data_IF_770276816344
#
_entry.id   IF_770276816344
#
_cell.length_a   1.000
_cell.length_b   1.000
_cell.length_c   1.000
_cell.angle_alpha   90.00
_cell.angle_beta   90.00
_cell.angle_gamma   90.00
#
_symmetry.space_group_name_H-M   'P 1'
#
loop_
_entity.id
_entity.type
_entity.pdbx_description
1 polymer ?
#
# COMPACT_ATOMS: atom_id res chain seq x y z
N UNK A 1 -11.25 18.04 3.89
CA UNK A 1 -11.00 16.09 4.63
C UNK A 1 -9.08 16.14 5.18
N UNK A 2 -9.20 15.61 5.84
CA UNK A 2 -8.31 14.94 7.16
C UNK A 2 -7.47 13.56 6.81
N UNK A 3 -6.44 13.74 6.83
CA UNK A 3 -5.73 12.19 6.09
C UNK A 3 -4.73 12.43 7.31
N UNK A 4 -4.78 11.23 7.78
CA UNK A 4 -3.50 10.95 8.79
C UNK A 4 -2.62 9.73 8.68
N UNK A 5 -1.32 10.02 9.15
CA UNK A 5 -0.37 8.79 9.18
C UNK A 5 0.52 8.82 10.66
N UNK A 6 0.67 7.63 11.01
CA UNK A 6 1.37 7.21 12.11
C UNK A 6 2.83 6.77 12.01
N UNK A 7 3.90 7.60 12.47
CA UNK A 7 4.86 6.81 12.28
C UNK A 7 6.03 7.09 13.67
N UNK A 8 6.20 6.16 14.00
CA UNK A 8 7.52 5.56 15.38
C UNK A 8 6.60 6.79 16.27
N UNK A 9 5.78 7.02 17.13
CA UNK A 9 4.90 7.50 17.83
C UNK A 9 4.05 8.90 17.23
N UNK A 10 4.70 9.52 16.09
CA UNK A 10 4.54 10.56 15.55
C UNK A 10 3.50 10.71 14.62
N UNK A 11 1.96 11.58 14.96
CA UNK A 11 0.96 11.63 14.36
C UNK A 11 1.51 12.91 13.26
N UNK A 12 0.86 12.30 12.01
CA UNK A 12 0.82 13.47 10.74
C UNK A 12 -0.50 13.47 10.27
N UNK A 13 -0.45 15.03 10.09
CA UNK A 13 -2.15 15.04 9.67
C UNK A 13 -1.88 16.10 8.54
N UNK A 14 -2.71 16.14 7.76
CA UNK A 14 -3.31 17.09 6.84
C UNK A 14 -4.29 17.94 6.75
N UNK A 15 -4.63 18.94 6.24
CA UNK A 15 -6.13 19.69 6.72
C UNK A 15 -6.38 20.38 4.98
N UNK A 16 -7.89 20.34 5.29
CA UNK A 16 -7.75 20.73 3.66
C UNK A 16 -7.66 22.26 3.46
N UNK A 17 -6.95 22.99 4.17
CA UNK A 17 -6.51 24.22 3.72
C UNK A 17 -4.90 23.90 3.51
N UNK A 18 -4.65 22.61 3.39
CA UNK A 18 -2.89 22.41 2.54
C UNK A 18 -2.02 22.35 3.23
N UNK A 19 -2.42 22.45 4.87
CA UNK A 19 -1.40 22.27 5.98
C UNK A 19 -0.98 20.99 5.73
N UNK A 20 0.42 19.99 6.30
CA UNK A 20 0.66 18.97 6.82
C UNK A 20 1.69 19.40 8.24
N UNK A 21 1.02 19.04 9.46
CA UNK A 21 1.22 19.23 10.59
C UNK A 21 2.01 17.51 10.94
N UNK A 22 3.13 18.12 12.00
CA UNK A 22 3.44 16.95 12.72
C UNK A 22 3.48 17.07 14.62
N UNK A 23 2.58 16.07 15.26
CA UNK A 23 2.10 16.26 16.18
C UNK A 23 2.98 15.18 17.07
N UNK A 24 3.37 15.41 17.66
CA UNK A 24 4.17 14.49 18.85
C UNK A 24 2.92 13.85 19.92
N UNK A 25 3.73 13.24 20.56
CA UNK A 25 2.54 12.29 21.71
C UNK A 25 1.64 13.85 22.89
N UNK A 26 3.03 14.70 23.30
CA UNK A 26 2.46 15.44 24.39
C UNK A 26 1.43 16.35 23.41
N UNK A 27 0.88 16.23 22.22
CA UNK A 27 0.34 17.07 21.83
C UNK A 27 0.88 18.54 20.82
N UNK A 28 2.25 18.78 21.34
CA UNK A 28 2.86 19.69 20.20
C UNK A 28 2.64 19.59 18.30
N UNK A 29 2.62 20.56 17.95
CA UNK A 29 2.15 21.09 16.60
C UNK A 29 3.24 21.38 16.06
N UNK A 30 3.86 20.63 14.76
CA UNK A 30 4.80 21.18 13.83
C UNK A 30 4.62 21.56 12.24
N UNK A 31 4.43 22.59 12.19
CA UNK A 31 4.61 22.44 10.62
C UNK A 31 5.30 21.73 9.48
N UNK A 32 4.62 20.99 9.23
CA UNK A 32 5.88 20.03 7.78
C UNK A 32 5.94 20.85 6.53
N UNK A 33 4.55 20.98 6.27
CA UNK A 33 4.38 22.03 5.01
C UNK A 33 3.29 22.68 4.99
N UNK A 34 3.46 23.77 4.01
CA UNK A 34 1.88 24.53 3.81
C UNK A 34 2.21 24.74 1.69
N UNK A 35 0.65 24.64 1.55
CA UNK A 35 0.07 24.47 0.12
C UNK A 35 -0.75 25.15 0.14
N UNK A 36 -1.37 25.83 -1.37
CA UNK A 36 -2.11 26.18 -1.27
C UNK A 36 -3.13 25.03 -2.27
N UNK A 37 -2.89 24.32 -2.73
CA UNK A 37 -3.02 23.20 -2.85
C UNK A 37 -4.22 22.11 -1.79
N UNK A 38 -5.33 20.92 -2.85
CA UNK A 38 -5.67 20.12 -1.43
C UNK A 38 -5.03 18.89 -1.19
N UNK A 39 -4.84 18.78 -0.37
CA UNK A 39 -4.52 17.49 0.35
C UNK A 39 -5.10 16.09 0.30
N UNK A 40 -4.66 15.24 -0.84
CA UNK A 40 -5.87 14.03 -1.03
C UNK A 40 -5.31 13.03 -0.11
N UNK A 41 -3.97 12.97 0.07
CA UNK A 41 -3.35 11.95 0.91
C UNK A 41 -2.21 12.20 1.89
N UNK A 42 -2.04 11.60 2.47
CA UNK A 42 -0.47 11.69 3.46
C UNK A 42 0.06 10.39 3.97
N UNK A 43 0.72 9.92 3.77
CA UNK A 43 2.03 8.75 4.20
C UNK A 43 3.28 9.48 5.02
N UNK A 44 3.44 8.97 6.34
CA UNK A 44 4.94 9.18 6.33
C UNK A 44 5.68 8.01 6.81
N UNK A 45 6.90 8.28 6.91
CA UNK A 45 7.70 6.94 7.37
C UNK A 45 9.34 7.13 7.62
N UNK A 46 9.95 7.17 8.85
CA UNK A 46 10.86 7.45 8.66
C UNK A 46 11.41 8.63 8.57
N UNK A 47 11.09 9.61 9.29
CA UNK A 47 10.99 11.51 8.70
C UNK A 47 10.67 12.14 7.49
N UNK A 48 10.52 11.15 6.52
CA UNK A 48 9.71 11.55 5.23
C UNK A 48 9.02 11.51 5.30
N UNK A 49 7.87 12.46 4.51
CA UNK A 49 6.63 13.21 4.13
C UNK A 49 6.38 12.75 2.80
N UNK A 50 5.65 12.30 2.05
CA UNK A 50 4.56 11.95 1.19
C UNK A 50 3.50 12.40 0.75
N UNK A 51 2.50 13.13 -0.08
CA UNK A 51 1.54 13.30 0.31
C UNK A 51 0.69 13.51 -1.70
N UNK A 52 0.06 13.47 -1.89
CA UNK A 52 -0.90 13.64 -3.17
C UNK A 52 -1.83 14.92 -2.79
N UNK A 53 -1.03 15.91 -4.28
CA UNK A 53 -1.94 17.40 -3.71
C UNK A 53 -2.58 17.41 -4.85
N UNK A 54 -3.52 18.18 -4.93
CA UNK A 54 -5.14 18.16 -6.67
C UNK A 54 -4.10 19.73 -6.61
N UNK A 55 -3.68 19.90 -8.09
CA UNK A 55 -3.64 20.92 -8.51
C UNK A 55 -3.97 21.70 -9.02
N UNK A 56 -4.89 20.96 -9.99
CA UNK A 56 -6.18 21.31 -10.40
C UNK A 56 -7.32 20.32 -10.64
N UNK A 57 -8.13 20.34 -11.10
CA UNK A 57 -9.51 19.43 -11.74
C UNK A 57 -8.28 18.16 -12.41
N UNK A 58 -8.54 16.83 -12.31
CA UNK A 58 -7.65 15.87 -12.88
C UNK A 58 -6.24 16.08 -13.03
N UNK A 59 -5.65 17.00 -11.96
CA UNK A 59 -4.32 17.06 -12.29
C UNK A 59 -3.99 16.73 -10.74
N UNK A 60 -2.71 15.43 -10.05
CA UNK A 60 -2.80 15.48 -9.01
C UNK A 60 -1.38 15.32 -8.99
N UNK A 61 -0.35 15.62 -8.06
CA UNK A 61 0.94 15.32 -8.24
C UNK A 61 1.27 15.05 -6.57
N UNK A 62 2.28 13.66 -6.38
CA UNK A 62 3.17 12.85 -5.48
C UNK A 62 4.35 13.83 -5.41
N UNK A 63 4.49 14.46 -4.04
CA UNK A 63 5.60 15.38 -3.70
C UNK A 63 5.96 14.20 -2.34
N UNK A 64 7.18 14.53 -1.75
CA UNK A 64 8.01 14.05 -0.68
C UNK A 64 8.52 15.62 -0.47
N UNK A 65 8.70 15.67 1.29
CA UNK A 65 9.72 16.07 1.53
C UNK A 65 10.47 15.24 3.00
N UNK A 66 11.88 15.55 3.18
CA UNK A 66 12.45 15.02 4.08
C UNK A 66 12.94 16.62 5.49
N UNK A 67 14.13 16.02 5.68
CA UNK A 67 14.94 16.91 6.45
C UNK A 67 15.17 18.09 5.90
N UNK A 68 15.30 18.16 4.07
CA UNK A 68 15.33 19.34 3.38
C UNK A 68 14.42 20.31 3.74
N UNK A 69 14.42 21.86 3.19
CA UNK A 69 13.02 22.26 3.62
C UNK A 69 12.85 22.36 2.09
N UNK A 70 13.13 22.05 1.19
CA UNK A 70 11.91 21.67 -0.42
C UNK A 70 11.54 20.32 -0.61
N UNK A 71 10.15 20.85 -0.86
CA UNK A 71 9.46 19.42 -1.81
C UNK A 71 10.15 18.70 -2.79
N UNK A 72 10.32 17.71 -3.01
CA UNK A 72 10.45 17.08 -4.29
C UNK A 72 9.48 16.20 -4.94
N UNK A 73 9.11 16.77 -6.25
CA UNK A 73 8.11 16.01 -7.12
C UNK A 73 8.48 14.60 -7.68
N UNK A 74 7.91 13.63 -7.26
CA UNK A 74 7.68 12.35 -7.65
C UNK A 74 7.09 12.10 -8.81
N UNK A 75 5.99 12.36 -8.84
CA UNK A 75 5.14 12.29 -10.17
C UNK A 75 4.06 13.61 -10.24
N UNK A 76 3.69 13.29 -11.78
CA UNK A 76 2.67 14.82 -11.99
C UNK A 76 2.09 14.14 -13.09
N UNK A 77 1.00 14.73 -13.29
CA UNK A 77 -0.44 14.76 -14.34
C UNK A 77 -1.20 13.57 -13.87
N UNK A 78 -1.46 12.81 -12.59
CA UNK A 78 -1.73 12.20 -11.78
C UNK A 78 -3.05 11.67 -12.97
N UNK A 79 -4.00 10.78 -12.71
CA UNK A 79 -5.53 10.82 -13.12
C UNK A 79 -6.29 11.30 -11.65
N UNK A 80 -7.24 10.27 -10.95
CA UNK A 80 -8.22 10.20 -9.87
C UNK A 80 -6.83 9.52 -8.34
N UNK A 81 -5.92 10.11 -8.42
CA UNK A 81 -5.20 9.05 -7.08
C UNK A 81 -6.08 8.97 -5.83
N UNK A 82 -5.92 7.51 -4.90
CA UNK A 82 -7.33 6.85 -3.65
C UNK A 82 -6.45 7.36 -3.11
N UNK A 83 -5.07 6.37 -2.98
CA UNK A 83 -4.37 5.69 -1.86
C UNK A 83 -3.08 6.13 -1.67
N UNK A 84 -2.10 6.87 -0.69
CA UNK A 84 -0.67 6.78 -0.74
C UNK A 84 0.00 5.94 0.39
N UNK A 85 0.64 4.95 0.23
CA UNK A 85 1.49 3.93 1.14
C UNK A 85 2.69 4.14 0.61
N UNK A 86 3.59 3.69 1.82
CA UNK A 86 5.02 3.41 1.73
C UNK A 86 5.53 2.32 2.60
N UNK A 87 6.43 1.56 2.07
CA UNK A 87 7.41 0.35 2.07
C UNK A 87 8.95 0.96 2.30
N UNK A 88 9.52 0.63 3.02
CA UNK A 88 10.64 1.01 3.09
C UNK A 88 10.96 2.45 2.89
N UNK A 89 11.83 2.41 1.69
CA UNK A 89 11.97 4.15 0.68
C UNK A 89 11.10 3.89 -0.27
N UNK A 90 10.10 3.39 -0.48
CA UNK A 90 9.06 3.17 -1.93
C UNK A 90 8.15 3.60 -1.49
N UNK A 91 7.43 4.74 -2.54
CA UNK A 91 5.85 4.87 -1.59
C UNK A 91 5.28 4.24 -3.20
N UNK A 92 4.18 3.89 -2.77
CA UNK A 92 2.96 3.10 -3.92
C UNK A 92 1.93 4.34 -3.61
N UNK A 93 1.37 4.45 -4.84
CA UNK A 93 -0.16 4.95 -5.28
C UNK A 93 -0.69 4.09 -6.27
N UNK A 94 -2.07 4.25 -6.40
CA UNK A 94 -3.33 3.96 -7.41
C UNK A 94 -3.37 5.19 -7.96
N UNK A 95 -4.17 5.16 -9.28
CA UNK A 95 -4.62 5.76 -10.14
C UNK A 95 -5.82 5.31 -10.91
N UNK A 96 -7.33 6.18 -10.90
CA UNK A 96 -8.34 5.73 -11.48
C UNK A 96 -8.95 6.06 -12.73
N UNK A 97 -8.97 5.65 -13.54
CA UNK A 97 -9.45 6.08 -14.53
C UNK A 97 -10.29 5.84 -15.53
N UNK A 98 -11.07 6.66 -16.63
CA UNK A 98 -11.90 5.51 -17.68
C UNK A 98 -11.00 5.61 -19.13
N UNK A 99 -11.53 4.29 -19.55
CA UNK A 99 -10.44 4.10 -21.19
C UNK A 99 -12.04 3.55 -21.99
N UNK A 100 -11.70 3.59 -23.05
CA UNK A 100 -11.98 2.55 -24.24
C UNK A 100 -12.11 1.47 -24.20
N UNK A 101 -13.08 0.36 -23.92
CA UNK A 101 -12.52 -1.31 -24.08
C UNK A 101 -13.40 -1.63 -24.92
N UNK A 102 -13.04 -2.20 -26.39
CA UNK A 102 -14.24 -2.98 -27.34
C UNK A 102 -15.69 -2.11 -27.40
N UNK A 103 -15.23 -0.55 -26.88
CA UNK A 103 -16.96 -0.40 -27.55
C UNK A 103 -17.20 0.04 -26.77
N UNK A 104 -17.00 -0.23 -25.61
CA UNK A 104 -17.81 0.52 -24.22
C UNK A 104 -16.49 1.47 -23.32
N UNK A 105 -17.22 1.64 -22.37
CA UNK A 105 -16.07 2.63 -21.43
C UNK A 105 -16.47 1.56 -19.76
N UNK A 106 -14.72 1.67 -19.70
CA UNK A 106 -14.89 1.02 -18.41
C UNK A 106 -13.62 2.13 -17.33
N UNK A 107 -13.54 1.48 -16.30
CA UNK A 107 -13.02 2.06 -14.87
C UNK A 107 -11.57 1.38 -14.97
N UNK A 108 -10.73 1.81 -14.76
CA UNK A 108 -9.63 1.19 -14.73
C UNK A 108 -8.57 1.44 -13.30
N UNK A 109 -8.01 0.83 -12.78
CA UNK A 109 -7.08 0.95 -11.44
C UNK A 109 -5.53 0.63 -12.08
N UNK A 110 -4.74 1.86 -11.78
CA UNK A 110 -3.26 1.42 -12.29
C UNK A 110 -2.44 1.48 -10.65
N UNK A 111 -1.32 0.69 -10.34
CA UNK A 111 -0.48 0.86 -9.15
C UNK A 111 0.32 1.14 -9.71
N UNK A 112 0.98 2.31 -9.27
CA UNK A 112 2.82 2.59 -9.71
C UNK A 112 3.50 2.72 -8.24
N UNK A 113 4.75 2.98 -7.98
CA UNK A 113 5.73 3.19 -7.43
C UNK A 113 6.47 4.52 -7.71
N UNK A 114 7.43 4.60 -6.87
CA UNK A 114 8.61 5.93 -6.71
C UNK A 114 9.25 5.27 -5.71
N UNK A 115 10.27 5.16 -6.37
CA UNK A 115 11.89 5.43 -5.80
C UNK A 115 12.90 5.97 -6.20
N UNK A 116 13.71 6.91 -5.24
CA UNK A 116 15.02 7.30 -6.20
C UNK A 116 14.57 8.39 -7.25
N UNK A 117 13.73 8.78 -7.21
CA UNK A 117 13.17 9.98 -8.36
C UNK A 117 12.90 9.42 -9.79
N UNK A 118 13.07 7.57 -9.39
CA UNK A 118 11.90 6.64 -10.88
C UNK A 118 10.89 6.86 -10.53
N UNK A 119 9.71 6.61 -11.59
CA UNK A 119 8.83 6.09 -11.58
C UNK A 119 8.36 4.72 -12.34
N UNK A 120 7.61 3.89 -11.51
CA UNK A 120 6.92 2.60 -12.44
C UNK A 120 5.65 2.43 -12.63
N UNK A 121 5.07 1.90 -13.31
CA UNK A 121 3.80 0.90 -12.90
C UNK A 121 3.61 -0.39 -12.83
N UNK A 122 3.82 -0.47 -11.86
CA UNK A 122 3.66 -1.89 -10.99
C UNK A 122 2.33 -3.49 -12.14
N UNK A 123 1.31 -2.79 -12.19
CA UNK A 123 -0.01 -3.16 -12.43
C UNK A 123 -0.82 -2.17 -12.71
N UNK A 124 -1.81 -2.96 -13.92
CA UNK A 124 -3.09 -2.04 -14.19
C UNK A 124 -4.06 -3.62 -14.70
N UNK A 125 -5.30 -3.12 -13.59
CA UNK A 125 -6.66 -3.80 -13.82
C UNK A 125 -7.46 -2.78 -14.11
N UNK A 126 -8.60 -3.67 -15.41
CA UNK A 126 -9.43 -3.14 -15.10
C UNK A 126 -10.72 -3.37 -13.47
N UNK A 127 -11.63 -2.82 -13.33
CA UNK A 127 -12.66 -2.49 -12.61
C UNK A 127 -13.67 -3.14 -12.67
N UNK A 128 -13.64 -4.39 -12.98
CA UNK A 128 -14.85 -4.95 -13.61
C UNK A 128 -16.64 -4.89 -12.76
N UNK A 129 -16.64 -3.51 -12.60
CA UNK A 129 -17.84 -3.18 -12.25
C UNK A 129 -18.43 -2.17 -12.83
N UNK A 130 -19.19 -2.65 -13.99
CA UNK A 130 -20.15 -2.08 -14.83
C UNK A 130 -20.80 -0.78 -13.97
N UNK A 131 -20.39 0.33 -14.91
CA UNK A 131 -21.04 1.94 -14.65
C UNK A 131 -22.25 1.42 -15.15
N UNK A 132 -22.96 0.26 -16.09
CA UNK A 132 -23.90 -0.40 -17.00
C UNK A 132 -24.58 -1.65 -16.06
N UNK A 133 -26.07 -0.78 -15.75
CA UNK A 133 -27.04 -1.78 -15.70
C UNK A 133 -27.42 -2.98 -14.80
N UNK A 134 -26.56 -3.58 -15.34
CA UNK A 134 -26.57 -5.26 -14.86
C UNK A 134 -25.60 -5.93 -13.73
N UNK A 135 -25.16 -5.08 -12.72
CA UNK A 135 -24.15 -6.24 -11.71
C UNK A 135 -23.91 -5.20 -10.28
N UNK A 136 -24.70 -5.15 -9.29
CA UNK A 136 -25.33 -4.77 -8.05
C UNK A 136 -23.52 -5.22 -7.30
N UNK A 137 -22.74 -5.54 -7.88
CA UNK A 137 -21.43 -5.97 -7.19
C UNK A 137 -19.86 -5.68 -7.91
N UNK A 138 -19.13 -4.83 -7.16
CA UNK A 138 -17.89 -4.47 -8.03
C UNK A 138 -17.53 -5.58 -8.07
N UNK A 139 -16.85 -6.42 -9.13
CA UNK A 139 -16.06 -7.67 -9.53
C UNK A 139 -14.55 -7.54 -9.16
N UNK A 140 -14.00 -6.26 -8.89
CA UNK A 140 -12.60 -6.27 -8.39
C UNK A 140 -12.72 -4.91 -7.21
N UNK A 141 -12.26 -4.92 -5.88
CA UNK A 141 -12.77 -3.99 -5.35
C UNK A 141 -12.92 -4.53 -3.44
N UNK A 142 -12.76 -4.47 -2.45
CA UNK A 142 -11.76 -3.29 -2.27
C UNK A 142 -10.27 -3.99 -2.33
N UNK A 143 -9.09 -3.20 -2.49
CA UNK A 143 -7.86 -3.19 -2.51
C UNK A 143 -6.84 -2.69 -1.75
N UNK A 144 -5.97 -3.20 -0.75
CA UNK A 144 -4.98 -2.20 -0.34
C UNK A 144 -3.73 -2.24 -0.50
N UNK A 145 -2.58 -1.73 -0.63
CA UNK A 145 -1.27 -2.12 -0.70
C UNK A 145 -0.47 -2.56 0.79
N UNK A 146 0.05 -3.41 0.65
CA UNK A 146 0.74 -3.56 2.50
C UNK A 146 2.54 -4.23 1.77
N UNK A 147 3.42 -4.08 2.55
CA UNK A 147 4.41 -4.09 2.35
C UNK A 147 4.87 -4.36 0.71
N UNK A 148 4.80 -5.38 0.35
CA UNK A 148 5.49 -5.57 -1.23
C UNK A 148 4.15 -6.52 -2.04
N UNK A 149 3.21 -6.42 -1.57
CA UNK A 149 1.97 -6.93 -1.79
C UNK A 149 0.40 -6.00 -2.00
N UNK A 150 -0.09 -6.17 -3.61
CA UNK A 150 -1.08 -5.92 -3.47
C UNK A 150 -2.36 -6.83 -3.19
N UNK A 151 -3.07 -6.52 -2.35
CA UNK A 151 -4.07 -7.16 -1.62
C UNK A 151 -5.82 -6.66 -2.82
N UNK A 152 -5.71 -8.03 -3.58
CA UNK A 152 -7.38 -7.49 -3.95
C UNK A 152 -8.07 -7.77 -4.17
N UNK A 153 -9.55 -7.58 -3.58
CA UNK A 153 -10.54 -8.70 -3.48
C UNK A 153 -11.22 -9.22 -4.81
N UNK A 154 -11.60 -9.80 -5.05
CA UNK A 154 -12.55 -10.42 -6.21
C UNK A 154 -13.62 -10.42 -6.10
N UNK A 155 -15.36 -9.69 -6.01
CA UNK A 155 -16.55 -9.85 -5.15
C UNK A 155 -16.89 -10.53 -6.57
N UNK A 156 -16.67 -11.77 -7.24
CA UNK A 156 -17.88 -11.93 -8.02
C UNK A 156 -18.48 -13.05 -7.38
N UNK A 157 -19.86 -13.04 -8.04
CA UNK A 157 -21.14 -14.17 -6.92
C UNK A 157 -20.67 -15.24 -8.01
N UNK A 158 -20.28 -16.63 -7.11
CA UNK A 158 -20.74 -16.75 -5.60
C UNK A 158 -20.09 -16.48 -4.49
N UNK A 159 -18.73 -16.64 -4.85
CA UNK A 159 -17.98 -16.30 -3.57
C UNK A 159 -17.03 -15.33 -3.96
N UNK A 160 -16.54 -14.79 -2.74
CA UNK A 160 -15.76 -13.84 -3.17
C UNK A 160 -14.16 -14.22 -2.89
N UNK A 161 -13.07 -13.99 -3.02
CA UNK A 161 -11.66 -14.28 -3.30
C UNK A 161 -10.49 -13.20 -2.64
N UNK A 162 -9.45 -13.57 -2.10
CA UNK A 162 -8.55 -12.72 -2.07
C UNK A 162 -7.27 -12.88 -2.86
N UNK A 163 -6.89 -11.88 -3.60
CA UNK A 163 -5.36 -12.35 -4.20
C UNK A 163 -4.33 -11.52 -3.42
N UNK A 164 -3.46 -12.31 -3.11
CA UNK A 164 -1.98 -11.27 -2.86
C UNK A 164 -1.13 -11.59 -4.10
N UNK A 165 -0.74 -10.42 -4.67
CA UNK A 165 -0.11 -9.96 -5.57
C UNK A 165 1.11 -9.74 -5.19
N UNK A 166 2.53 -10.32 -4.94
CA UNK A 166 3.67 -9.67 -5.13
C UNK A 166 3.84 -8.33 -5.87
N UNK A 167 4.39 -7.52 -5.89
CA UNK A 167 4.03 -6.59 -6.69
C UNK A 167 5.66 -6.35 -7.50
N UNK A 168 6.96 -7.07 -7.16
CA UNK A 168 7.99 -6.89 -7.72
C UNK A 168 7.87 -8.21 -8.98
N UNK A 169 7.51 -9.51 -8.47
CA UNK A 169 7.45 -10.18 -9.56
C UNK A 169 6.18 -11.39 -9.76
N UNK A 170 5.17 -10.70 -9.23
CA UNK A 170 3.65 -10.59 -9.80
C UNK A 170 3.00 -12.20 -9.81
N UNK A 171 3.57 -12.47 -8.76
CA UNK A 171 3.33 -13.63 -7.85
C UNK A 171 1.87 -13.51 -7.54
N UNK A 172 1.11 -14.49 -8.00
CA UNK A 172 -0.11 -14.81 -7.23
C UNK A 172 -0.45 -15.66 -5.99
N UNK A 173 -0.36 -15.33 -5.37
CA UNK A 173 -1.03 -15.75 -3.57
C UNK A 173 -2.71 -15.89 -3.67
N UNK A 174 -3.24 -17.07 -3.39
CA UNK A 174 -4.55 -17.03 -3.39
C UNK A 174 -4.81 -17.30 -1.98
N UNK A 175 -5.43 -16.87 -0.87
CA UNK A 175 -6.09 -17.14 0.15
C UNK A 175 -7.22 -18.24 0.00
N UNK A 176 -7.12 -19.25 0.69
CA UNK A 176 -7.32 -20.43 0.26
C UNK A 176 -9.02 -20.39 0.60
N UNK A 177 -9.27 -19.60 1.63
CA UNK A 177 -10.92 -19.68 1.36
C UNK A 177 -11.67 -18.88 0.91
N UNK A 178 -12.52 -19.06 0.08
CA UNK A 178 -13.53 -18.56 -0.62
C UNK A 178 -14.64 -18.31 0.66
N UNK A 179 -14.53 -16.76 -0.07
CA UNK A 179 -15.24 -16.20 1.22
C UNK A 179 -16.57 -16.06 1.31
N UNK A 180 -17.79 -16.41 2.02
CA UNK A 180 -19.22 -16.39 2.12
C UNK A 180 -19.57 -15.26 2.15
N UNK A 181 -18.75 -14.03 2.30
CA UNK A 181 -19.61 -12.31 2.42
C UNK A 181 -18.59 -11.62 1.46
N UNK A 182 -19.39 -10.51 1.30
CA UNK A 182 -19.09 -9.10 0.47
C UNK A 182 -18.12 -8.14 1.08
N UNK A 183 -16.88 -8.37 0.36
CA UNK A 183 -16.13 -7.43 1.30
C UNK A 183 -16.02 -5.85 0.38
N UNK A 184 -16.19 -4.92 2.01
CA UNK A 184 -16.58 -3.76 1.24
C UNK A 184 -14.79 -3.11 1.76
N UNK A 185 -14.62 -3.75 2.84
CA UNK A 185 -13.11 -2.72 3.09
C UNK A 185 -11.92 -3.76 3.37
N UNK A 186 -10.84 -3.60 3.10
CA UNK A 186 -9.71 -3.96 3.93
C UNK A 186 -8.80 -3.32 4.94
N UNK A 187 -8.19 -3.92 5.77
CA UNK A 187 -7.59 -2.58 6.42
C UNK A 187 -6.38 -3.95 6.78
N UNK A 188 -5.24 -3.62 7.32
CA UNK A 188 -3.91 -4.35 7.65
C UNK A 188 -3.14 -3.47 9.30
N UNK A 189 -2.35 -5.00 9.86
CA UNK A 189 -1.36 -4.92 10.76
C UNK A 189 -0.23 -5.43 10.15
N UNK A 190 1.25 -5.48 11.06
CA UNK A 190 2.43 -5.85 10.51
C UNK A 190 2.27 -7.21 10.28
N UNK A 191 1.44 -8.31 10.69
CA UNK A 191 1.22 -9.60 10.27
C UNK A 191 -0.37 -10.26 9.35
N UNK A 192 -1.69 -8.95 9.41
CA UNK A 192 -2.42 -9.48 9.10
C UNK A 192 -3.31 -8.83 8.03
N UNK A 193 -4.34 -9.13 7.24
CA UNK A 193 -4.91 -8.13 6.59
C UNK A 193 -6.23 -8.77 7.66
N UNK A 194 -7.32 -7.75 6.93
CA UNK A 194 -8.42 -7.39 8.22
C UNK A 194 -9.41 -7.40 6.75
N UNK A 195 -10.66 -8.57 6.13
CA UNK A 195 -11.31 -7.95 4.89
C UNK A 195 -13.08 -8.30 5.67
N UNK A 196 -12.86 -6.68 5.78
CA UNK A 196 -14.47 -6.47 6.23
C UNK A 196 -15.68 -6.22 5.50
N UNK A 197 -16.48 -6.80 5.53
CA UNK A 197 -18.01 -6.99 5.04
C UNK A 197 -18.96 -7.69 5.57
N UNK A 198 -20.02 -8.40 4.81
CA UNK A 198 -21.28 -8.35 4.96
C UNK A 198 -21.83 -9.77 4.59
N UNK A 199 -22.58 -10.28 5.04
CA UNK A 199 -23.26 -11.66 4.54
C UNK A 199 -24.61 -11.16 4.95
N UNK A 200 -25.98 -12.50 4.43
CA UNK A 200 -27.27 -12.50 4.77
C UNK A 200 -27.56 -12.46 6.34
N UNK A 201 -26.41 -12.82 7.22
CA UNK A 201 -26.18 -12.94 8.90
C UNK A 201 -25.78 -11.94 9.69
N UNK A 202 -25.43 -10.29 8.96
CA UNK A 202 -25.01 -9.06 8.92
C UNK A 202 -23.10 -9.25 8.52
N UNK A 203 -22.56 -8.53 9.83
CA UNK A 203 -21.05 -7.70 9.58
C UNK A 203 -20.14 -9.07 10.05
N UNK A 204 -19.49 -9.04 8.75
CA UNK A 204 -17.98 -9.98 9.16
C UNK A 204 -16.91 -9.41 8.82
N UNK A 205 -16.17 -9.76 9.89
CA UNK A 205 -14.58 -9.24 9.82
C UNK A 205 -13.89 -11.08 9.43
N UNK A 206 -13.59 -10.87 8.83
CA UNK A 206 -12.01 -12.02 8.39
C UNK A 206 -10.79 -11.42 8.66
N UNK A 207 -9.64 -12.42 9.15
CA UNK A 207 -8.32 -12.12 9.57
C UNK A 207 -7.58 -13.04 9.15
N UNK A 208 -6.69 -12.71 8.32
CA UNK A 208 -6.05 -13.43 7.19
C UNK A 208 -4.25 -13.10 7.16
N UNK A 209 -3.51 -13.95 7.72
CA UNK A 209 -2.21 -13.54 8.14
C UNK A 209 -1.48 -13.29 6.43
N UNK A 210 -0.11 -12.69 6.58
CA UNK A 210 0.38 -12.00 5.25
C UNK A 210 1.29 -12.82 5.22
N UNK A 211 1.48 -12.91 4.26
CA UNK A 211 2.96 -14.12 4.11
C UNK A 211 3.95 -13.56 4.82
N UNK A 212 4.64 -14.22 5.31
CA UNK A 212 5.85 -14.00 6.03
C UNK A 212 7.30 -14.07 5.38
N UNK A 213 7.36 -13.00 4.47
CA UNK A 213 9.16 -12.87 3.44
C UNK A 213 10.02 -13.38 5.01
N UNK A 214 10.03 -14.28 5.17
CA UNK A 214 11.37 -15.32 5.77
C UNK A 214 12.92 -14.71 5.40
N UNK A 215 13.55 -13.82 5.74
CA UNK A 215 14.66 -12.95 5.04
C UNK A 215 15.56 -13.92 4.33
N UNK A 216 15.88 -14.06 2.81
CA UNK A 216 16.65 -15.18 2.64
C UNK A 216 17.84 -14.81 3.46
N UNK A 217 18.16 -15.72 4.14
CA UNK A 217 19.85 -15.36 5.08
C UNK A 217 20.74 -15.54 3.89
N UNK A 218 22.01 -14.88 3.53
CA UNK A 218 22.52 -14.90 2.25
C UNK A 218 23.33 -16.09 2.81
N UNK A 219 23.76 -17.23 1.79
CA UNK A 219 24.09 -18.53 2.38
C UNK A 219 25.16 -18.38 2.33
N UNK A 220 25.89 -17.54 2.22
CA UNK A 220 27.40 -16.96 3.30
C UNK A 220 26.99 -17.17 4.62
N UNK A 221 26.26 -16.48 5.41
CA UNK A 221 26.20 -16.44 6.74
C UNK A 221 25.98 -17.69 7.22
N UNK A 222 24.76 -18.72 6.68
CA UNK A 222 24.99 -20.17 6.84
C UNK A 222 25.87 -21.25 6.93
N UNK A 223 26.88 -20.68 5.46
CA UNK A 223 28.68 -21.24 5.75
C UNK A 223 29.30 -20.68 6.65
N UNK A 224 29.17 -19.61 6.68
CA UNK A 224 30.18 -19.02 7.90
C UNK A 224 29.65 -19.25 8.98
N UNK A 225 28.44 -19.49 9.90
CA UNK A 225 28.08 -20.08 11.01
C UNK A 225 28.57 -21.26 11.27
N UNK A 226 28.52 -22.56 10.05
CA UNK A 226 28.62 -24.03 9.68
C UNK A 226 30.33 -23.89 10.07
N UNK A 227 31.02 -23.03 9.39
CA UNK A 227 32.69 -23.25 9.98
C UNK A 227 33.11 -22.27 10.43
N UNK A 228 32.60 -21.71 11.40
CA UNK A 228 32.54 -20.74 13.13
C UNK A 228 32.43 -22.00 13.96
N UNK A 229 31.72 -22.76 13.71
CA UNK A 229 31.44 -23.92 14.34
C UNK A 229 32.45 -25.54 14.62
N UNK A 230 32.29 -25.09 13.03
CA UNK A 230 33.35 -26.61 13.01
C UNK A 230 35.36 -26.03 13.79
N UNK A 231 35.50 -24.71 13.46
CA UNK A 231 36.39 -24.33 13.97
C UNK A 231 36.34 -24.18 15.87
N UNK A 232 35.32 -24.25 16.29
CA UNK A 232 35.09 -24.42 17.89
C UNK A 232 35.23 -25.76 18.52
N UNK A 233 34.90 -26.48 17.40
CA UNK A 233 35.14 -28.28 17.73
C UNK A 233 36.30 -28.56 17.50
N UNK A 234 36.91 -28.51 16.15
CA UNK A 234 38.26 -28.74 16.07
C UNK A 234 39.47 -28.22 17.18
N UNK A 235 39.21 -27.08 17.52
CA UNK A 235 39.79 -26.40 18.82
C UNK A 235 39.83 -27.09 20.08
N UNK A 236 38.85 -27.72 20.17
CA UNK A 236 38.27 -28.91 21.43
C UNK A 236 39.44 -30.38 21.95
N UNK A 237 39.19 -30.42 20.14
CA UNK A 237 39.98 -31.82 20.03
C UNK A 237 41.62 -31.84 19.62
N UNK A 238 42.06 -30.79 19.63
CA UNK A 238 43.34 -30.46 19.53
C UNK A 238 44.37 -30.38 21.08
N UNK A 239 43.43 -30.10 22.02
CA UNK A 239 43.97 -29.77 23.46
C UNK A 239 43.06 -30.29 24.67
N UNK A 240 43.03 -32.18 23.86
CA UNK A 240 43.01 -33.26 24.39
C UNK A 240 43.86 -34.14 24.65
#
# INVERSE_FOLDING_TARGET
MIHLSLDNDLLYVSESNGKIWKIIPDGTKSLVFQTNHIIMDVVSKDGVTYWIEEVSDQNSTVLRIDDTLSPKIIAKDLKIPYDLTINEKTVFWNEIYVKPIAGAFSESTMIKSGKNDKTQTLMEFQNTSPVSQRLGTPHYGPYLIVQDYLILVNNTIPQSTIHLINLHNKTVYNIPESLNYDVKYLRNDDNFVYAIGTNPDGFVIGKYALPVSVPEFPSGILIASMALSSIVILQRFWRS
#
